data_IF_102903986170
#
_entry.id   IF_102903986170
#
_cell.length_a   1.000
_cell.length_b   1.000
_cell.length_c   1.000
_cell.angle_alpha   90.00
_cell.angle_beta   90.00
_cell.angle_gamma   90.00
#
_symmetry.space_group_name_H-M   'P 1'
#
loop_
_entity.id
_entity.type
_entity.pdbx_description
1 polymer ?
#
# COMPACT_ATOMS: atom_id res chain seq x y z
N UNK A 1 67.90 -0.49 6.98
CA UNK A 1 66.92 -1.70 7.04
C UNK A 1 65.66 -0.92 6.88
N UNK A 2 64.59 -1.54 5.79
CA UNK A 2 63.79 -0.77 5.30
C UNK A 2 62.75 -1.75 5.80
N UNK A 3 61.73 -1.88 6.34
CA UNK A 3 60.33 -2.18 6.17
C UNK A 3 59.48 -1.60 6.85
N UNK A 4 58.71 -0.81 5.79
CA UNK A 4 57.27 -0.69 5.13
C UNK A 4 55.83 -0.69 6.13
N UNK A 5 55.26 0.26 6.65
CA UNK A 5 54.22 0.58 7.72
C UNK A 5 52.93 -0.25 6.59
N UNK A 6 52.28 -1.32 6.50
CA UNK A 6 50.95 -1.60 6.52
C UNK A 6 49.93 -0.61 7.00
N UNK A 7 49.34 0.51 5.67
CA UNK A 7 48.14 0.92 6.55
C UNK A 7 46.65 0.08 6.56
N UNK A 8 45.99 -0.15 7.35
CA UNK A 8 45.11 -0.91 7.13
C UNK A 8 43.94 0.10 7.48
N UNK A 9 43.36 -0.02 5.46
CA UNK A 9 41.73 0.15 5.23
C UNK A 9 40.66 -0.13 5.55
N UNK A 10 40.32 0.04 6.46
CA UNK A 10 38.81 -0.30 6.76
C UNK A 10 37.91 0.43 6.12
N UNK A 11 37.49 -0.46 5.23
CA UNK A 11 35.89 -0.41 3.86
C UNK A 11 34.64 -0.48 4.99
N UNK A 12 33.87 0.77 5.12
CA UNK A 12 32.90 0.75 5.97
C UNK A 12 31.59 0.36 4.99
N UNK A 13 31.52 -0.60 4.76
CA UNK A 13 30.67 -1.37 3.62
C UNK A 13 29.26 -0.73 4.42
N UNK A 14 28.45 0.61 3.78
CA UNK A 14 27.54 1.36 4.55
C UNK A 14 26.24 0.05 3.94
N UNK A 15 25.47 -0.44 4.56
CA UNK A 15 23.92 -1.18 4.56
C UNK A 15 22.95 -0.20 3.35
N UNK A 16 23.42 -0.29 2.44
CA UNK A 16 21.94 0.66 1.56
C UNK A 16 20.70 -0.10 1.79
N UNK A 17 19.96 0.64 2.98
CA UNK A 17 18.46 0.61 2.80
C UNK A 17 17.66 0.41 1.32
N UNK A 18 17.57 -0.07 0.66
CA UNK A 18 17.11 -0.65 -0.65
C UNK A 18 15.52 0.18 -0.58
N UNK A 19 15.04 1.16 -0.83
CA UNK A 19 13.85 1.51 -1.04
C UNK A 19 12.96 0.58 -1.77
N UNK A 20 12.25 -0.64 -1.21
CA UNK A 20 11.28 -1.18 -2.36
C UNK A 20 10.34 -0.01 -2.97
N UNK A 21 10.17 -0.23 -4.32
CA UNK A 21 9.11 0.51 -5.05
C UNK A 21 7.61 -0.17 -4.84
N UNK A 22 6.53 0.15 -4.14
CA UNK A 22 5.35 -1.16 -4.09
C UNK A 22 4.16 -0.52 -4.94
N UNK A 23 4.11 -1.24 -6.27
CA UNK A 23 3.23 -1.43 -7.65
C UNK A 23 2.19 -2.37 -7.14
N UNK A 24 0.61 -2.42 -7.20
CA UNK A 24 0.02 -2.99 -7.19
C UNK A 24 0.68 -4.15 -8.42
N UNK A 25 0.52 -5.82 -8.13
CA UNK A 25 0.56 -6.91 -8.74
C UNK A 25 2.23 -7.26 -7.42
N UNK A 26 3.00 -8.27 -8.20
CA UNK A 26 3.90 -8.57 -7.76
C UNK A 26 3.99 -10.19 -7.55
N UNK A 27 4.98 -11.02 -7.33
CA UNK A 27 4.59 -12.39 -7.42
C UNK A 27 5.24 -12.83 -5.77
N UNK A 28 4.27 -13.40 -4.70
CA UNK A 28 4.35 -13.63 -3.81
C UNK A 28 5.21 -14.88 -3.25
N UNK A 29 5.67 -15.83 -4.70
CA UNK A 29 6.57 -16.78 -4.85
C UNK A 29 7.80 -16.90 -5.09
N UNK A 30 8.57 -15.91 -5.59
CA UNK A 30 9.67 -15.71 -6.56
C UNK A 30 10.30 -14.67 -5.93
N UNK A 31 11.28 -14.71 -5.20
CA UNK A 31 11.90 -13.51 -4.44
C UNK A 31 13.08 -12.63 -5.58
N UNK A 32 12.57 -11.48 -5.59
CA UNK A 32 13.32 -10.12 -6.54
C UNK A 32 13.34 -8.85 -6.20
N UNK A 33 14.50 -7.97 -6.49
CA UNK A 33 14.16 -6.61 -6.26
C UNK A 33 12.44 -5.73 -6.00
N UNK A 34 11.52 -7.00 -6.70
CA UNK A 34 10.38 -6.25 -7.22
C UNK A 34 9.32 -7.61 -6.74
N UNK A 35 9.87 -8.38 -5.75
CA UNK A 35 8.72 -9.71 -5.58
C UNK A 35 7.54 -9.11 -4.34
N UNK A 36 7.62 -7.97 -3.44
CA UNK A 36 6.79 -7.93 -2.76
C UNK A 36 5.27 -7.87 -3.31
N UNK A 37 4.81 -8.88 -3.11
CA UNK A 37 2.86 -8.92 -3.32
C UNK A 37 1.98 -7.82 -2.91
N UNK A 38 1.78 -6.65 -3.86
CA UNK A 38 1.08 -5.37 -3.47
C UNK A 38 -0.61 -5.91 -4.15
N UNK A 39 -1.64 -6.03 -2.53
CA UNK A 39 -2.93 -6.22 -2.65
C UNK A 39 -3.60 -4.81 -2.69
N UNK A 40 -3.91 -3.96 -3.36
CA UNK A 40 -4.91 -2.96 -3.26
C UNK A 40 -6.39 -3.66 -2.98
N UNK A 41 -7.13 -2.55 -1.83
CA UNK A 41 -8.49 -2.61 -1.43
C UNK A 41 -9.33 -1.51 -2.15
N UNK A 42 -10.13 -1.78 -2.67
CA UNK A 42 -10.61 -0.36 -3.15
C UNK A 42 -12.43 -0.54 -2.88
N UNK A 43 -13.43 0.44 -2.53
CA UNK A 43 -14.50 0.37 -2.61
C UNK A 43 -14.96 -0.97 -3.26
N UNK A 44 -14.81 -0.66 -4.35
CA UNK A 44 -15.83 -1.16 -5.35
C UNK A 44 -15.11 -3.19 -5.00
N UNK A 45 -13.82 -3.09 -4.77
CA UNK A 45 -12.66 -4.63 -4.76
C UNK A 45 -12.26 -4.42 -3.30
N UNK A 46 -12.93 -4.83 -2.31
CA UNK A 46 -12.73 -4.98 -1.01
C UNK A 46 -11.70 -6.59 -0.88
N UNK A 47 -10.58 -6.35 -0.06
CA UNK A 47 -10.14 -7.44 -0.05
C UNK A 47 -9.71 -8.14 1.03
N UNK A 48 -9.72 -9.57 0.80
CA UNK A 48 -9.16 -10.31 2.19
C UNK A 48 -8.39 -11.81 1.72
N UNK A 49 -6.97 -11.57 2.58
CA UNK A 49 -5.82 -12.35 2.08
C UNK A 49 -5.71 -13.58 3.50
N UNK A 50 -6.05 -14.21 2.70
CA UNK A 50 -5.70 -15.50 3.71
C UNK A 50 -4.21 -16.43 3.46
N UNK A 51 -3.32 -16.61 4.57
CA UNK A 51 -2.41 -17.28 3.99
C UNK A 51 -2.95 -18.78 4.91
N UNK A 52 -2.14 -19.81 3.91
CA UNK A 52 -2.68 -20.97 4.45
C UNK A 52 -1.37 -22.27 4.55
N UNK A 53 -1.30 -22.87 5.45
CA UNK A 53 -0.59 -23.68 5.34
C UNK A 53 -0.80 -25.06 4.65
N UNK A 54 -0.34 -25.55 3.52
CA UNK A 54 -0.95 -26.89 2.94
C UNK A 54 -0.63 -27.97 2.83
N UNK A 55 0.26 -27.95 4.06
CA UNK A 55 0.66 -29.57 4.62
C UNK A 55 -0.43 -29.78 5.78
N UNK A 56 -0.81 -28.60 6.95
CA UNK A 56 -1.68 -28.94 7.81
C UNK A 56 -3.50 -28.69 7.53
N UNK A 57 -3.06 -27.52 6.87
CA UNK A 57 -4.71 -26.69 6.09
C UNK A 57 -4.88 -25.84 7.16
N UNK A 58 -3.61 -25.58 7.86
CA UNK A 58 -3.86 -24.30 8.94
C UNK A 58 -3.60 -22.80 8.58
N UNK A 59 -4.81 -21.94 8.77
CA UNK A 59 -4.54 -20.30 8.01
C UNK A 59 -3.74 -19.74 9.20
N UNK A 60 -2.61 -19.71 8.99
CA UNK A 60 -1.33 -18.45 9.45
C UNK A 60 -1.97 -17.33 9.55
N UNK A 61 -2.35 -16.67 8.59
CA UNK A 61 -2.66 -15.27 8.52
C UNK A 61 -3.70 -15.06 8.13
N UNK A 62 -4.61 -14.03 8.52
CA UNK A 62 -5.99 -13.12 7.85
C UNK A 62 -5.57 -12.11 8.16
N UNK A 63 -6.19 -11.14 6.66
CA UNK A 63 -6.24 -9.72 6.90
C UNK A 63 -7.13 -9.44 5.62
N UNK A 64 -8.06 -8.41 6.77
CA UNK A 64 -9.17 -7.75 5.80
C UNK A 64 -8.21 -6.32 5.69
N UNK A 65 -8.28 -6.09 4.13
CA UNK A 65 -7.51 -4.82 3.82
C UNK A 65 -8.36 -4.23 3.87
N UNK A 66 -8.22 -2.59 5.05
CA UNK A 66 -9.23 -1.72 5.11
C UNK A 66 -9.05 -0.74 3.38
N UNK A 67 -10.59 -0.65 3.04
CA UNK A 67 -10.97 -0.07 2.19
C UNK A 67 -10.02 1.42 1.55
N UNK A 68 -9.46 1.76 0.56
CA UNK A 68 -8.34 2.95 0.80
C UNK A 68 -6.99 2.54 1.03
N UNK A 69 -6.49 1.56 1.18
CA UNK A 69 -5.57 1.17 1.83
C UNK A 69 -4.86 -0.24 0.52
N UNK A 70 -3.62 -0.48 1.08
CA UNK A 70 -2.59 -1.34 0.34
C UNK A 70 -2.12 -2.18 1.67
N UNK A 71 -2.33 -3.58 1.34
CA UNK A 71 -1.47 -4.31 2.39
C UNK A 71 -0.28 -5.47 0.93
N UNK A 72 0.97 -4.89 1.44
CA UNK A 72 2.35 -5.22 1.20
C UNK A 72 3.09 -6.64 1.89
N UNK A 73 2.94 -7.30 1.01
CA UNK A 73 3.64 -8.77 1.84
C UNK A 73 5.09 -9.06 0.93
N UNK A 74 5.80 -9.45 1.49
CA UNK A 74 7.60 -9.95 1.44
C UNK A 74 7.92 -10.74 1.99
N UNK A 75 8.08 -12.04 1.49
CA UNK A 75 8.47 -13.42 2.01
C UNK A 75 10.33 -13.68 1.77
N UNK A 76 11.30 -13.55 2.95
CA UNK A 76 12.42 -13.40 2.78
C UNK A 76 12.87 -15.02 2.97
N UNK A 77 12.95 -15.60 2.14
CA UNK A 77 13.76 -17.12 2.09
C UNK A 77 14.62 -17.26 3.88
N UNK A 78 14.38 -18.49 3.92
CA UNK A 78 15.73 -19.08 4.68
C UNK A 78 16.04 -17.96 5.96
N UNK A 79 15.32 -17.23 6.74
CA UNK A 79 15.42 -16.31 7.51
C UNK A 79 14.38 -16.80 8.44
N UNK A 80 13.56 -17.63 8.80
CA UNK A 80 12.74 -18.19 9.84
C UNK A 80 13.29 -18.59 10.89
N UNK A 81 12.82 -18.99 11.93
CA UNK A 81 12.97 -19.45 13.12
C UNK A 81 13.61 -20.93 12.89
N UNK A 82 12.66 -21.95 12.22
CA UNK A 82 12.92 -23.29 12.47
C UNK A 82 12.76 -23.65 11.03
N UNK A 83 14.36 -24.09 10.83
CA UNK A 83 14.70 -24.68 9.35
C UNK A 83 13.46 -25.89 8.79
N UNK A 84 12.85 -26.52 9.23
CA UNK A 84 12.37 -27.76 8.99
C UNK A 84 10.68 -27.24 9.05
N UNK A 85 10.32 -26.47 9.90
CA UNK A 85 8.89 -26.17 10.05
C UNK A 85 8.07 -25.05 9.37
N UNK A 86 9.32 -24.17 9.67
CA UNK A 86 8.35 -22.58 9.53
C UNK A 86 10.07 -21.54 8.83
N UNK A 87 10.56 -22.05 7.93
CA UNK A 87 11.94 -21.61 7.84
C UNK A 87 12.22 -20.55 6.88
N UNK A 88 10.81 -19.90 6.01
CA UNK A 88 10.80 -18.69 5.69
C UNK A 88 10.39 -17.28 6.77
N UNK A 89 10.41 -16.29 6.42
CA UNK A 89 9.63 -14.77 7.05
C UNK A 89 9.05 -14.57 6.54
N UNK A 90 7.64 -14.41 6.13
CA UNK A 90 6.96 -13.45 5.87
C UNK A 90 6.93 -11.95 6.86
N UNK A 91 6.90 -11.17 5.72
CA UNK A 91 7.16 -9.60 6.67
C UNK A 91 5.80 -8.54 6.11
N UNK A 92 5.22 -7.63 6.87
CA UNK A 92 3.97 -7.30 5.82
C UNK A 92 3.39 -5.97 6.38
N UNK A 93 2.91 -5.15 5.78
CA UNK A 93 2.47 -3.73 6.22
C UNK A 93 1.15 -3.33 5.48
N UNK A 94 0.26 -2.42 6.20
CA UNK A 94 -0.35 -1.57 5.14
C UNK A 94 -0.01 -0.05 5.19
N UNK A 95 -0.07 -0.07 4.06
CA UNK A 95 0.02 1.19 3.16
C UNK A 95 -0.95 2.34 2.98
N UNK A 96 -1.55 2.80 2.86
CA UNK A 96 -2.70 4.32 2.23
C UNK A 96 -2.34 4.32 0.84
N UNK A 97 -2.78 3.99 -0.07
CA UNK A 97 -2.81 3.62 -1.70
C UNK A 97 -2.03 4.57 -2.08
N UNK A 98 -1.91 5.88 -2.14
CA UNK A 98 -0.79 6.92 -2.57
C UNK A 98 0.64 6.74 -2.00
N UNK A 99 1.18 5.96 -0.86
CA UNK A 99 2.21 5.94 -0.49
C UNK A 99 3.07 4.38 -1.85
N UNK A 100 3.94 5.07 -1.96
CA UNK A 100 4.71 3.94 -2.90
C UNK A 100 6.34 3.14 -2.43
N UNK A 101 6.51 3.80 -1.22
CA UNK A 101 7.66 3.18 -0.40
C UNK A 101 7.52 2.89 1.18
N UNK A 102 7.91 1.79 2.15
CA UNK A 102 8.05 2.66 3.31
C UNK A 102 8.85 1.09 3.89
N UNK A 103 9.10 0.87 4.88
CA UNK A 103 9.70 -0.73 5.73
C UNK A 103 8.45 -1.58 5.87
N UNK A 104 8.60 -2.93 6.25
CA UNK A 104 7.51 -3.65 6.80
C UNK A 104 8.06 -3.52 7.96
N UNK A 105 7.07 -3.38 9.25
CA UNK A 105 7.11 -3.42 10.70
C UNK A 105 6.68 -4.83 10.95
N UNK A 106 6.06 -5.50 10.67
CA UNK A 106 5.55 -6.95 10.67
C UNK A 106 5.82 -8.00 10.34
N UNK A 107 6.35 -9.06 11.07
CA UNK A 107 7.38 -10.19 10.63
C UNK A 107 6.14 -11.41 11.35
N UNK A 108 6.45 -12.85 10.83
CA UNK A 108 5.99 -13.64 11.04
C UNK A 108 6.92 -14.60 10.24
N UNK A 109 7.07 -15.87 11.22
CA UNK A 109 8.22 -17.34 10.38
C UNK A 109 6.75 -17.88 10.09
N UNK A 110 7.11 -18.59 8.58
CA UNK A 110 6.19 -19.19 7.81
C UNK A 110 6.91 -20.82 6.96
N UNK A 111 6.11 -21.58 6.79
CA UNK A 111 6.36 -22.59 5.87
C UNK A 111 7.13 -22.08 4.71
N UNK A 112 7.65 -23.19 4.00
CA UNK A 112 9.00 -22.70 2.82
C UNK A 112 7.45 -22.78 1.63
N UNK A 113 8.05 -21.32 0.84
CA UNK A 113 7.41 -21.14 -0.47
C UNK A 113 6.28 -22.41 -1.35
N UNK A 114 6.51 -23.51 -1.08
CA UNK A 114 5.93 -24.31 -1.79
C UNK A 114 4.70 -25.09 -0.91
N UNK A 115 4.93 -25.23 0.76
CA UNK A 115 3.83 -25.53 1.60
C UNK A 115 2.75 -24.23 2.16
N UNK A 116 3.14 -23.62 1.20
CA UNK A 116 1.90 -22.19 1.70
C UNK A 116 1.22 -21.79 0.29
N UNK A 117 -0.26 -21.32 0.58
CA UNK A 117 -0.96 -20.98 -0.44
C UNK A 117 -2.04 -19.93 0.33
N UNK A 118 -1.54 -18.57 -0.60
CA UNK A 118 -2.15 -17.06 -0.20
C UNK A 118 -3.31 -16.85 -1.37
N UNK A 119 -4.55 -16.93 -0.27
CA UNK A 119 -5.84 -16.79 -1.08
C UNK A 119 -6.08 -15.19 -0.61
N UNK A 120 -6.63 -14.94 -2.37
CA UNK A 120 -7.16 -13.35 -2.21
C UNK A 120 -8.71 -13.99 -2.42
N UNK A 121 -9.74 -13.05 -1.58
CA UNK A 121 -10.99 -13.14 -2.03
C UNK A 121 -11.51 -11.97 -1.74
N UNK A 122 -12.70 -11.34 -2.15
CA UNK A 122 -13.40 -9.86 -2.68
C UNK A 122 -14.58 -10.32 -1.50
N UNK A 123 -14.76 -9.39 -0.80
CA UNK A 123 -15.94 -9.48 0.27
C UNK A 123 -17.58 -8.79 -0.42
N UNK A 124 -18.31 -9.23 0.21
CA UNK A 124 -19.63 -9.29 -1.20
C UNK A 124 -20.10 -7.85 -1.00
N UNK A 125 -19.77 -6.76 -0.11
CA UNK A 125 -20.20 -5.31 0.14
C UNK A 125 -19.11 -4.65 -0.30
N UNK A 126 -19.99 -3.98 -1.19
CA UNK A 126 -19.23 -2.62 -1.42
C UNK A 126 -18.59 -1.64 0.06
N UNK A 127 -17.55 -1.07 -0.38
CA UNK A 127 -17.71 -0.62 1.49
C UNK A 127 -16.94 0.64 1.19
N UNK A 128 -17.43 2.23 1.75
CA UNK A 128 -16.87 2.90 1.63
C UNK A 128 -16.06 3.24 1.94
N UNK A 129 -15.04 4.11 1.66
CA UNK A 129 -13.73 4.84 1.81
C UNK A 129 -14.09 5.61 2.69
N UNK A 130 -13.35 5.53 4.39
CA UNK A 130 -13.66 6.82 5.44
C UNK A 130 -13.32 8.31 4.14
N UNK A 131 -13.83 9.09 3.77
CA UNK A 131 -13.40 10.27 3.16
C UNK A 131 -12.01 10.69 3.78
N UNK A 132 -11.45 11.33 3.21
CA UNK A 132 -10.20 11.98 3.38
C UNK A 132 -10.30 12.93 3.85
N UNK A 133 -10.49 13.42 5.33
CA UNK A 133 -11.03 14.62 6.25
C UNK A 133 -10.50 15.77 5.60
N UNK A 134 -9.68 16.14 4.68
CA UNK A 134 -9.41 17.48 4.05
C UNK A 134 -10.00 17.67 2.95
N UNK A 135 -11.10 16.76 2.79
CA UNK A 135 -11.70 17.83 1.78
C UNK A 135 -13.07 18.46 1.98
N UNK A 136 -12.85 19.67 1.61
CA UNK A 136 -13.43 20.83 2.63
C UNK A 136 -14.98 20.31 2.05
N UNK A 137 -16.10 20.59 2.49
CA UNK A 137 -17.02 19.31 2.63
C UNK A 137 -18.15 21.01 2.04
N UNK A 138 -18.13 20.81 0.37
CA UNK A 138 -18.95 21.50 -0.10
C UNK A 138 -18.62 22.88 -0.32
N UNK A 139 -18.87 23.73 -1.80
CA UNK A 139 -18.37 25.46 -1.31
C UNK A 139 -19.92 25.80 -1.50
N UNK A 140 -20.96 25.35 -0.79
CA UNK A 140 -22.01 25.82 -0.40
C UNK A 140 -22.02 26.21 1.12
N UNK A 141 -21.34 26.19 1.80
CA UNK A 141 -21.04 26.92 3.14
C UNK A 141 -20.41 28.04 2.94
N UNK A 142 -21.47 28.69 3.94
CA UNK A 142 -21.95 30.59 3.88
C UNK A 142 -20.32 30.87 3.66
N UNK A 143 -19.31 30.29 4.39
CA UNK A 143 -17.62 31.21 4.58
C UNK A 143 -16.90 30.61 3.48
N UNK A 144 -17.13 29.71 2.42
CA UNK A 144 -16.24 29.41 1.24
C UNK A 144 -16.99 30.17 0.06
N UNK A 145 -17.76 31.42 0.24
CA UNK A 145 -18.50 31.65 -0.90
C UNK A 145 -17.50 32.72 -1.17
N UNK A 146 -17.29 33.36 -2.35
CA UNK A 146 -16.25 34.47 -2.35
C UNK A 146 -17.09 36.17 -2.50
N UNK A 147 -16.62 36.74 -2.23
CA UNK A 147 -16.91 38.00 -1.42
C UNK A 147 -18.26 38.46 -2.92
N UNK A 148 -17.75 38.55 -4.22
CA UNK A 148 -18.67 38.28 -5.29
C UNK A 148 -19.95 37.93 -5.25
N UNK A 149 -20.40 36.73 -4.81
CA UNK A 149 -21.11 36.11 -4.72
C UNK A 149 -22.70 36.42 -3.70
N UNK A 150 -23.63 36.90 -4.12
CA UNK A 150 -24.78 37.05 -3.34
C UNK A 150 -25.69 35.81 -3.88
N UNK A 151 -27.03 35.84 -2.66
CA UNK A 151 -28.16 35.21 -2.58
C UNK A 151 -29.06 35.46 -3.45
N UNK A 152 -29.10 36.75 -4.13
CA UNK A 152 -30.03 37.31 -5.24
C UNK A 152 -29.65 36.92 -6.44
N UNK A 153 -28.57 36.54 -6.81
CA UNK A 153 -27.74 35.89 -7.84
C UNK A 153 -27.31 37.59 -8.63
N UNK A 154 -26.31 37.85 -9.54
CA UNK A 154 -25.68 39.04 -9.99
C UNK A 154 -27.07 39.58 -11.14
N UNK A 155 -27.13 41.12 -10.60
CA UNK A 155 -28.10 41.89 -11.85
C UNK A 155 -27.93 41.05 -13.32
N UNK A 156 -29.22 40.92 -13.92
CA UNK A 156 -28.89 40.54 -15.26
C UNK A 156 -28.66 41.39 -16.04
N UNK A 157 -27.72 41.66 -16.90
CA UNK A 157 -27.05 42.65 -17.80
C UNK A 157 -28.67 42.16 -19.08
N UNK A 158 -29.50 43.73 -19.07
CA UNK A 158 -30.37 42.98 -20.14
C UNK A 158 -30.02 44.20 -21.31
N UNK A 159 -28.70 44.76 -21.38
CA UNK A 159 -28.55 45.55 -22.32
C UNK A 159 -27.88 44.63 -23.36
N UNK A 160 -27.52 43.64 -23.35
CA UNK A 160 -27.13 42.79 -24.43
C UNK A 160 -28.14 41.39 -24.46
N UNK A 161 -28.92 41.92 -25.46
CA UNK A 161 -30.14 40.64 -26.10
C UNK A 161 -29.18 39.02 -26.20
N UNK A 162 -27.93 39.51 -26.65
CA UNK A 162 -27.30 37.79 -27.24
C UNK A 162 -27.02 36.77 -26.21
N UNK A 163 -26.59 37.33 -25.11
CA UNK A 163 -26.15 36.50 -24.02
C UNK A 163 -26.72 35.62 -23.30
N UNK A 164 -27.67 34.89 -23.99
CA UNK A 164 -28.48 33.98 -23.54
C UNK A 164 -29.09 32.41 -23.89
N UNK A 165 -29.25 32.85 -25.75
CA UNK A 165 -29.55 31.30 -26.36
C UNK A 165 -28.54 31.89 -27.84
N UNK A 166 -27.66 31.19 -27.63
CA UNK A 166 -27.13 30.29 -28.65
C UNK A 166 -27.49 29.04 -28.61
N UNK A 167 -28.10 28.63 -30.21
CA UNK A 167 -29.03 27.32 -30.30
C UNK A 167 -28.53 25.92 -29.40
#
# INVERSE_FOLDING_TARGET
>A
MNIIQFTTITILVGASASCKMYAPGGNPFFNGPESAATYQSTEEMPKTIVLTDTRSGERLFVMEIPVGKKLVIDFIKDSGDNNVLTPDLMMWEVFPNNVNYGPLSNSMTVPNGWSRKLDVTFRNSSEYSNPITDRPLRVDEVNDQPDWWTVDGGEIDTTDPSNGYDN
#
